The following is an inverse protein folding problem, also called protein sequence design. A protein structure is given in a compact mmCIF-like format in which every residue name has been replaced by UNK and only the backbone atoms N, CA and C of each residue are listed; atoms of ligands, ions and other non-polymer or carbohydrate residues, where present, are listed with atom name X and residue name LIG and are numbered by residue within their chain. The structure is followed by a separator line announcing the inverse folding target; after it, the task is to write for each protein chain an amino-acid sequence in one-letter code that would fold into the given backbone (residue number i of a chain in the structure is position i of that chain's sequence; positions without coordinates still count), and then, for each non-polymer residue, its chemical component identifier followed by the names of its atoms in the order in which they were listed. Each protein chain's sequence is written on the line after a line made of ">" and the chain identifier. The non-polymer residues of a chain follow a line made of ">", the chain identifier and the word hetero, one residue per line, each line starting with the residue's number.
data_IF_709140868256
#
_entry.id   IF_709140868256
#
_cell.length_a   1.000
_cell.length_b   1.000
_cell.length_c   1.000
_cell.angle_alpha   90.00
_cell.angle_beta   90.00
_cell.angle_gamma   90.00
#
_symmetry.space_group_name_H-M   'P 1'
#
loop_
_entity.id
_entity.type
_entity.pdbx_description
1 polymer ?
#
# COMPACT_ATOMS: atom_id res chain seq x y z
N UNK A 1 -25.56 10.52 -6.81
CA UNK A 1 -23.60 10.98 -6.72
C UNK A 1 -23.29 9.44 -7.12
N UNK A 2 -22.60 9.16 -8.07
CA UNK A 2 -21.53 7.83 -8.01
C UNK A 2 -20.37 8.18 -6.66
N UNK A 3 -20.11 7.41 -5.88
CA UNK A 3 -18.92 7.23 -4.90
C UNK A 3 -17.69 7.33 -6.08
N UNK A 4 -16.87 8.14 -5.63
CA UNK A 4 -15.79 8.20 -6.66
C UNK A 4 -15.34 6.82 -6.62
N UNK A 5 -15.10 6.25 -8.33
CA UNK A 5 -14.80 4.91 -8.24
C UNK A 5 -13.24 4.66 -7.82
N UNK A 6 -13.51 4.13 -6.98
CA UNK A 6 -12.19 4.08 -6.07
C UNK A 6 -11.28 3.11 -6.42
N UNK A 7 -10.50 3.85 -7.59
CA UNK A 7 -9.43 2.74 -8.84
C UNK A 7 -8.02 2.49 -8.27
N UNK A 8 -8.18 2.28 -6.42
CA UNK A 8 -6.67 1.91 -6.34
C UNK A 8 -6.29 0.45 -6.07
N UNK A 9 -7.44 -0.79 -6.36
CA UNK A 9 -7.18 -1.67 -6.43
C UNK A 9 -8.18 -2.25 -5.97
N UNK A 10 -8.23 -3.80 -6.55
CA UNK A 10 -9.16 -4.68 -6.72
C UNK A 10 -8.73 -5.70 -5.80
N UNK A 11 -9.52 -7.48 -5.06
CA UNK A 11 -8.96 -8.24 -4.28
C UNK A 11 -8.37 -9.26 -5.11
N UNK A 12 -7.02 -9.82 -4.54
CA UNK A 12 -6.21 -10.86 -5.61
C UNK A 12 -5.42 -10.10 -6.54
N UNK A 13 -5.79 -8.32 -7.22
CA UNK A 13 -4.55 -7.62 -7.72
C UNK A 13 -3.37 -7.71 -7.38
N UNK A 14 -2.33 -7.49 -8.36
CA UNK A 14 -0.98 -8.20 -8.00
C UNK A 14 -0.13 -6.44 -8.55
N UNK A 15 -0.59 -5.64 -8.95
CA UNK A 15 -0.52 -4.60 -9.20
C UNK A 15 -1.43 -3.24 -8.94
N UNK A 16 -1.09 -1.77 -8.95
CA UNK A 16 -1.87 -0.75 -8.68
C UNK A 16 -1.10 0.04 -7.53
N UNK A 17 -1.57 1.38 -7.73
CA UNK A 17 -1.33 2.46 -6.82
C UNK A 17 -0.43 2.40 -5.69
N UNK A 18 -1.42 1.69 -4.91
CA UNK A 18 -0.93 0.93 -3.49
C UNK A 18 0.29 0.40 -3.32
N UNK A 19 0.19 -0.64 -3.91
CA UNK A 19 1.56 -1.98 -4.09
C UNK A 19 2.46 -0.94 -4.60
N UNK A 20 2.71 -0.21 -5.94
CA UNK A 20 3.63 0.79 -6.61
C UNK A 20 4.77 1.80 -4.93
N UNK A 21 3.18 2.06 -3.99
CA UNK A 21 3.92 2.89 -2.97
C UNK A 21 4.92 2.07 -2.47
N UNK A 22 3.73 0.55 -1.80
CA UNK A 22 4.67 -0.18 -0.81
C UNK A 22 6.29 -0.60 -1.83
N UNK A 23 6.47 -0.86 -3.03
CA UNK A 23 7.24 -1.12 -3.86
C UNK A 23 8.32 -0.12 -3.37
N UNK A 24 7.55 0.89 -3.66
CA UNK A 24 8.82 2.21 -3.31
C UNK A 24 9.52 2.73 -1.86
N UNK A 25 8.57 2.58 -1.06
CA UNK A 25 8.86 2.59 0.61
C UNK A 25 9.89 1.45 0.69
N UNK A 26 9.44 0.41 0.21
CA UNK A 26 10.46 -0.93 0.60
C UNK A 26 11.92 -0.39 0.01
N UNK A 27 12.21 -0.27 -1.52
CA UNK A 27 13.24 0.27 -2.49
C UNK A 27 14.18 1.02 -1.63
N UNK A 28 13.40 2.03 -0.19
CA UNK A 28 14.51 3.18 0.25
C UNK A 28 14.88 2.69 1.00
N UNK A 29 15.10 1.06 1.58
CA UNK A 29 15.48 0.51 2.64
C UNK A 29 16.59 -0.64 1.68
N UNK A 30 16.78 -0.49 0.21
CA UNK A 30 17.50 -1.51 -0.29
C UNK A 30 16.67 -2.92 0.14
N UNK A 31 15.27 -3.19 0.60
CA UNK A 31 14.60 -4.10 0.68
C UNK A 31 13.76 -4.49 -0.82
N UNK A 32 13.60 -5.79 -1.52
CA UNK A 32 12.73 -6.01 -2.33
C UNK A 32 11.75 -6.75 -1.93
N UNK A 33 10.56 -6.47 -2.54
CA UNK A 33 8.59 -6.90 -2.22
C UNK A 33 9.24 -8.28 -3.36
N UNK A 34 9.02 -9.34 -2.75
CA UNK A 34 9.01 -10.52 -2.80
C UNK A 34 7.65 -10.85 -3.71
N UNK A 35 6.26 -11.02 -3.08
CA UNK A 35 5.15 -10.57 -3.16
C UNK A 35 4.25 -9.77 -2.84
N UNK A 36 3.14 -9.05 -3.03
CA UNK A 36 2.26 -8.15 -2.85
C UNK A 36 0.91 -8.37 -3.69
N UNK A 37 -0.46 -8.24 -3.12
CA UNK A 37 -1.64 -8.53 -3.24
C UNK A 37 -2.65 -7.89 -2.61
N UNK A 38 -3.82 -7.12 -3.44
CA UNK A 38 -5.06 -6.67 -2.57
C UNK A 38 -5.66 -7.40 -2.07
N UNK A 39 -5.57 -7.34 -0.56
CA UNK A 39 -6.48 -8.59 0.25
C UNK A 39 -8.36 -8.01 0.08
N UNK A 40 -8.91 -9.26 0.73
CA UNK A 40 -10.46 -8.64 0.92
C UNK A 40 -10.77 -7.34 1.28
N UNK A 41 -12.02 -6.72 0.51
CA UNK A 41 -12.06 -5.47 0.87
C UNK A 41 -13.60 -5.12 1.33
N UNK A 42 -13.67 -4.87 2.71
CA UNK A 42 -15.18 -4.80 3.70
C UNK A 42 -16.02 -3.69 3.11
N UNK A 43 -17.11 -3.42 2.85
CA UNK A 43 -17.70 -2.63 2.32
C UNK A 43 -18.01 -1.68 3.25
N UNK A 44 -16.94 -0.87 3.82
CA UNK A 44 -16.86 0.06 4.70
C UNK A 44 -16.97 1.98 4.37
N UNK A 45 -17.32 2.63 5.18
CA UNK A 45 -17.00 4.12 5.01
C UNK A 45 -16.15 4.54 5.95
N UNK A 46 -14.93 5.35 5.97
CA UNK A 46 -14.60 5.07 4.40
C UNK A 46 -13.74 3.68 4.29
N UNK A 47 -13.52 3.92 2.67
CA UNK A 47 -13.26 2.89 2.23
C UNK A 47 -11.85 2.10 2.80
N UNK A 48 -11.72 0.73 3.04
CA UNK A 48 -10.56 0.45 3.83
C UNK A 48 -9.83 -0.48 2.85
N UNK A 49 -8.35 -0.56 2.30
CA UNK A 49 -7.89 -1.31 2.03
C UNK A 49 -6.86 -1.87 2.28
N UNK A 50 -6.83 -3.15 1.87
CA UNK A 50 -5.79 -3.81 2.66
C UNK A 50 -4.60 -4.42 1.60
N UNK A 51 -3.56 -4.42 1.55
CA UNK A 51 -2.27 -5.57 1.05
C UNK A 51 -1.24 -6.54 1.61
N UNK A 52 -1.39 -7.18 1.36
CA UNK A 52 -0.24 -8.44 1.78
C UNK A 52 0.62 -8.34 1.05
N UNK A 53 1.52 -8.12 1.87
CA UNK A 53 2.98 -7.97 1.27
C UNK A 53 4.33 -8.84 1.96
N UNK A 54 4.97 -9.26 1.14
CA UNK A 54 5.88 -10.24 1.56
C UNK A 54 7.27 -9.73 1.56
N UNK A 55 8.22 -9.10 2.02
CA UNK A 55 9.26 -8.89 1.53
C UNK A 55 10.84 -9.41 2.28
N UNK A 56 11.89 -9.00 1.51
CA UNK A 56 12.73 -9.95 1.40
C UNK A 56 14.43 -9.67 2.85
N UNK A 57 13.52 -8.71 3.69
CA UNK A 57 14.39 -9.14 4.91
C UNK A 57 13.30 -8.04 6.07
N UNK A 58 13.85 -8.37 7.17
CA UNK A 58 12.71 -7.81 8.59
C UNK A 58 13.19 -6.11 8.48
N UNK A 59 12.14 -5.90 8.81
CA UNK A 59 11.59 -4.11 9.09
C UNK A 59 10.91 -4.06 10.26
N UNK A 60 10.73 -3.18 11.07
CA UNK A 60 9.95 -3.10 12.23
C UNK A 60 8.68 -2.46 11.14
N UNK A 61 7.72 -2.27 12.47
CA UNK A 61 6.49 -2.21 11.66
C UNK A 61 6.48 -0.17 11.48
N UNK A 62 6.94 0.11 12.57
CA UNK A 62 6.94 1.60 12.61
C UNK A 62 8.32 2.27 11.72
N UNK A 63 9.48 1.64 11.25
CA UNK A 63 9.96 2.21 9.94
C UNK A 63 9.18 1.63 8.72
N UNK A 64 8.82 0.74 8.56
CA UNK A 64 7.51 0.74 7.07
C UNK A 64 6.76 1.76 7.31
N UNK A 65 5.82 1.44 8.43
CA UNK A 65 5.37 2.86 8.04
C UNK A 65 5.76 4.06 7.98
N UNK A 66 6.48 4.65 8.55
CA UNK A 66 7.30 5.94 8.37
C UNK A 66 7.29 5.80 6.40
N UNK A 67 7.97 5.07 6.40
CA UNK A 67 8.38 4.76 4.80
C UNK A 67 7.41 4.57 3.42
N UNK A 68 6.12 4.26 4.47
CA UNK A 68 5.41 4.26 3.36
C UNK A 68 4.38 5.37 3.41
N UNK A 69 4.52 6.37 4.88
CA UNK A 69 3.65 7.30 4.86
C UNK A 69 4.61 8.36 3.66
N UNK A 70 6.12 8.53 3.84
CA UNK A 70 6.94 9.23 3.37
C UNK A 70 6.91 9.40 1.46
N UNK A 71 6.94 7.70 1.24
CA UNK A 71 6.56 7.36 -0.17
C UNK A 71 4.78 7.16 -0.56
N UNK A 72 3.74 7.79 0.24
CA UNK A 72 2.56 7.75 0.40
C UNK A 72 2.18 9.82 -0.08
N UNK A 73 3.24 10.63 0.20
CA UNK A 73 2.97 11.71 -0.57
C UNK A 73 3.88 11.96 -1.05
N UNK A 74 4.66 11.25 -1.57
CA UNK A 74 6.01 11.60 -2.63
C UNK A 74 5.41 11.52 -3.91
N UNK A 75 5.12 12.94 -4.64
CA UNK A 75 4.42 12.92 -5.75
C UNK A 75 5.21 12.29 -7.23
N UNK A 76 6.74 11.71 -7.02
CA UNK A 76 7.64 11.00 -8.20
C UNK A 76 7.14 9.91 -7.80
N UNK A 77 6.38 9.14 -6.89
CA UNK A 77 5.83 7.72 -6.33
C UNK A 77 4.67 7.23 -6.87
N UNK A 78 3.71 8.50 -6.95
CA UNK A 78 2.59 8.50 -7.35
C UNK A 78 2.55 8.81 -9.06
N UNK A 79 2.87 7.87 -9.98
CA UNK A 79 2.09 7.25 -11.48
C UNK A 79 1.15 7.66 -11.71
N UNK A 80 0.69 8.79 -11.95
CA UNK A 80 -0.50 9.52 -12.01
C UNK A 80 -1.59 10.42 -11.33
N UNK A 81 -2.93 10.26 -11.36
CA UNK A 81 -3.77 10.94 -9.88
C UNK A 81 -3.24 10.89 -8.74
N UNK A 82 -3.16 11.85 -8.00
CA UNK A 82 -2.89 11.78 -6.66
C UNK A 82 -3.66 10.68 -5.60
N UNK A 83 -2.69 10.19 -4.89
CA UNK A 83 -3.03 9.11 -3.72
C UNK A 83 -4.29 10.45 -3.03
N UNK A 84 -5.87 9.54 -2.48
CA UNK A 84 -6.32 10.33 -1.83
C UNK A 84 -5.72 9.88 -0.68
N UNK A 85 -5.74 10.90 0.63
CA UNK A 85 -5.08 10.95 2.08
C UNK A 85 -6.15 9.55 2.44
N UNK A 86 -5.23 9.22 3.22
CA UNK A 86 -4.97 7.58 4.12
C UNK A 86 -4.76 7.67 4.79
N UNK A 87 -5.42 6.67 5.88
CA UNK A 87 -4.58 6.49 7.29
C UNK A 87 -4.10 5.27 6.73
N UNK A 88 -2.92 4.95 7.41
CA UNK A 88 -1.72 3.96 7.02
C UNK A 88 -1.66 3.40 8.04
N UNK A 89 -1.96 1.70 8.40
CA UNK A 89 -1.47 0.80 9.14
C UNK A 89 -0.55 -0.03 8.59
N UNK A 90 -0.04 -0.88 9.51
CA UNK A 90 0.75 -2.08 9.32
C UNK A 90 1.04 -2.57 10.40
N UNK A 91 0.80 -4.13 10.01
CA UNK A 91 0.82 -5.02 10.76
C UNK A 91 1.31 -6.71 10.28
N UNK A 92 2.02 -7.10 11.36
CA UNK A 92 2.96 -8.43 10.59
C UNK A 92 1.87 -9.19 10.50
N UNK A 93 1.73 -9.63 9.51
CA UNK A 93 1.38 -10.94 8.93
C UNK A 93 0.86 -12.01 9.40
N UNK A 94 0.88 -12.75 10.36
CA UNK A 94 0.72 -14.53 10.88
C UNK A 94 -0.20 -14.61 9.87
N UNK A 95 0.58 -15.89 8.54
CA UNK A 95 -0.26 -16.68 8.33
C UNK A 95 -0.32 -17.89 8.68
#
# INVERSE_FOLDING_TARGET
>A
MEPPKNDLGQPGAKEGPVIDVIKAAVARFGISLNRAEYGPQPPTFPPLYTVIAEISADISEDVFKDGLQGAWFDPMVQSGAPLPQAEIDVQEYAA
#
